data_IF_747865676012
#
_entry.id   IF_747865676012
#
_cell.length_a   1.000
_cell.length_b   1.000
_cell.length_c   1.000
_cell.angle_alpha   90.00
_cell.angle_beta   90.00
_cell.angle_gamma   90.00
#
_symmetry.space_group_name_H-M   'P 1'
#
loop_
_entity.id
_entity.type
_entity.pdbx_description
1 polymer ?
#
# COMPACT_ATOMS: atom_id res chain seq x y z
N UNK A 1 -12.32 17.16 13.03
CA UNK A 1 -13.77 16.64 13.55
C UNK A 1 -13.64 17.34 14.66
N UNK A 2 -15.08 18.05 14.53
CA UNK A 2 -15.69 19.44 15.89
C UNK A 2 -16.59 18.94 15.90
N UNK A 3 -16.47 18.66 17.58
CA UNK A 3 -17.75 18.27 18.23
C UNK A 3 -18.07 19.60 19.37
N UNK A 4 -19.69 19.70 19.44
CA UNK A 4 -20.14 20.20 20.52
C UNK A 4 -20.83 19.60 21.55
N UNK A 5 -20.84 19.65 22.77
CA UNK A 5 -21.45 19.25 23.94
C UNK A 5 -22.26 20.19 24.17
N UNK A 6 -23.09 20.34 24.75
CA UNK A 6 -24.36 20.69 25.74
C UNK A 6 -24.25 20.29 26.98
N UNK A 7 -23.72 20.96 28.23
CA UNK A 7 -24.03 20.65 29.39
C UNK A 7 -25.23 21.20 30.52
N UNK A 8 -25.70 21.02 30.96
CA UNK A 8 -26.93 21.56 31.59
C UNK A 8 -26.71 21.30 33.36
N UNK A 9 -26.99 22.24 34.10
CA UNK A 9 -26.45 22.45 35.95
C UNK A 9 -24.93 22.31 35.93
N UNK A 10 -24.19 22.63 35.60
CA UNK A 10 -22.19 22.61 35.80
C UNK A 10 -22.19 23.78 35.30
N UNK A 11 -21.69 24.06 36.56
CA UNK A 11 -20.95 25.69 36.31
C UNK A 11 -19.52 25.40 35.45
N UNK A 12 -19.28 26.64 34.73
CA UNK A 12 -18.11 26.77 33.94
C UNK A 12 -16.90 26.30 34.49
N UNK A 13 -16.27 26.32 35.90
CA UNK A 13 -15.05 25.85 36.51
C UNK A 13 -15.55 24.34 36.55
N UNK A 14 -16.59 23.46 36.34
CA UNK A 14 -16.63 22.02 36.70
C UNK A 14 -16.73 21.65 35.46
N UNK A 15 -17.28 22.67 34.38
CA UNK A 15 -16.95 21.79 32.95
C UNK A 15 -15.20 21.95 32.15
N UNK A 16 -14.70 22.97 32.86
CA UNK A 16 -13.46 23.33 32.71
C UNK A 16 -12.48 21.90 33.36
N UNK A 17 -12.59 21.47 34.14
CA UNK A 17 -12.10 20.43 34.99
C UNK A 17 -11.93 19.07 34.23
N UNK A 18 -13.29 18.74 33.92
CA UNK A 18 -13.95 17.76 32.55
C UNK A 18 -12.95 17.74 31.42
N UNK A 19 -12.97 18.88 30.83
CA UNK A 19 -12.01 19.45 29.69
C UNK A 19 -10.79 19.13 29.61
N UNK A 20 -10.02 20.12 30.70
CA UNK A 20 -8.67 19.50 31.66
C UNK A 20 -8.15 17.66 31.51
N UNK A 21 -8.91 17.22 32.14
CA UNK A 21 -9.02 15.58 31.98
C UNK A 21 -9.17 14.84 30.46
N UNK A 22 -9.96 15.48 30.11
CA UNK A 22 -10.39 14.72 28.38
C UNK A 22 -9.08 15.14 27.86
N UNK A 23 -8.80 16.61 27.57
CA UNK A 23 -7.40 17.01 27.07
C UNK A 23 -6.42 16.19 27.76
N UNK A 24 -6.06 15.87 28.55
CA UNK A 24 -4.75 15.06 29.10
C UNK A 24 -5.13 13.68 28.32
N UNK A 25 -6.17 13.05 28.51
CA UNK A 25 -5.92 11.66 28.04
C UNK A 25 -5.81 11.53 26.42
N UNK A 26 -6.33 12.40 25.96
CA UNK A 26 -6.51 12.36 24.53
C UNK A 26 -4.82 13.14 24.25
N UNK A 27 -4.19 13.52 24.88
CA UNK A 27 -2.41 13.99 24.85
C UNK A 27 -1.88 12.97 25.40
N UNK A 28 -1.96 12.39 25.82
CA UNK A 28 -1.48 11.08 26.16
C UNK A 28 -1.21 9.87 25.37
N UNK A 29 -2.53 9.96 24.54
CA UNK A 29 -2.66 9.10 23.32
C UNK A 29 -2.30 9.71 21.85
N UNK A 30 -1.50 10.67 21.64
CA UNK A 30 -0.97 11.98 20.41
C UNK A 30 -1.82 12.74 19.98
N UNK A 31 -3.48 12.61 20.49
CA UNK A 31 -4.09 13.42 20.12
C UNK A 31 -4.12 14.46 20.98
N UNK A 32 -4.28 16.05 19.69
CA UNK A 32 -4.35 17.06 20.29
C UNK A 32 -5.85 17.50 20.44
N UNK A 33 -6.33 18.60 21.08
CA UNK A 33 -7.98 19.02 21.39
C UNK A 33 -7.81 20.75 21.44
N UNK A 34 -8.23 21.53 20.90
CA UNK A 34 -8.77 22.84 20.71
C UNK A 34 -10.07 22.90 21.99
N UNK A 35 -10.24 23.86 22.33
CA UNK A 35 -11.56 24.12 23.47
C UNK A 35 -11.12 25.40 23.53
N UNK A 36 -13.09 25.66 22.94
CA UNK A 36 -13.57 27.11 23.75
C UNK A 36 -14.48 26.48 24.62
N UNK A 37 -15.22 27.26 25.41
CA UNK A 37 -16.19 27.53 26.53
C UNK A 37 -17.00 28.41 26.17
N UNK A 38 -18.61 28.25 26.35
CA UNK A 38 -19.40 29.28 27.33
C UNK A 38 -20.12 29.12 27.55
N UNK A 39 -20.58 30.16 28.55
CA UNK A 39 -21.84 29.61 29.46
C UNK A 39 -22.84 30.92 29.68
N UNK A 40 -24.02 30.45 29.55
CA UNK A 40 -25.56 31.00 29.83
C UNK A 40 -26.17 30.99 31.42
N UNK A 41 -26.53 32.14 31.88
CA UNK A 41 -27.34 31.81 32.95
C UNK A 41 -29.11 31.90 32.91
N UNK A 42 -29.10 32.37 31.95
CA UNK A 42 -30.45 33.04 31.44
C UNK A 42 -31.16 32.08 30.43
N UNK A 43 -30.98 30.92 29.69
CA UNK A 43 -31.26 30.18 28.62
C UNK A 43 -31.11 30.90 27.41
N UNK A 44 -30.00 31.90 26.91
CA UNK A 44 -29.92 32.26 25.77
C UNK A 44 -29.82 32.22 24.83
N UNK A 45 -29.58 32.09 23.43
CA UNK A 45 -30.06 31.53 22.15
C UNK A 45 -28.70 30.09 21.82
N UNK A 46 -29.07 29.49 21.84
CA UNK A 46 -27.87 28.24 22.01
C UNK A 46 -26.68 28.49 20.79
N UNK A 47 -27.62 28.87 19.67
CA UNK A 47 -26.63 29.45 18.50
C UNK A 47 -25.79 30.56 18.96
N UNK A 48 -25.54 31.29 19.40
CA UNK A 48 -24.83 31.91 20.14
C UNK A 48 -24.24 32.22 21.36
N UNK A 49 -24.51 31.51 21.81
CA UNK A 49 -23.15 30.02 22.89
C UNK A 49 -22.27 29.47 22.17
N UNK A 50 -22.84 28.28 20.98
CA UNK A 50 -21.95 27.98 20.16
C UNK A 50 -20.83 28.92 19.53
N UNK A 51 -21.30 29.99 19.08
CA UNK A 51 -20.61 31.05 18.14
C UNK A 51 -19.51 31.48 19.43
N UNK A 52 -19.71 31.48 20.54
CA UNK A 52 -19.00 32.14 21.37
C UNK A 52 -17.83 31.40 21.90
N UNK A 53 -18.49 29.84 21.75
CA UNK A 53 -17.43 29.10 22.27
C UNK A 53 -16.15 28.50 21.05
N UNK A 54 -17.00 28.60 19.43
CA UNK A 54 -16.13 28.64 18.44
C UNK A 54 -15.00 29.70 18.37
N UNK A 55 -15.69 30.83 18.80
CA UNK A 55 -14.15 31.90 18.85
C UNK A 55 -13.23 31.69 20.40
N UNK A 56 -13.67 31.55 21.08
CA UNK A 56 -12.76 30.85 22.12
C UNK A 56 -11.56 29.84 21.60
N UNK A 57 -12.49 28.72 21.36
CA UNK A 57 -11.46 27.58 20.65
C UNK A 57 -10.89 27.97 19.37
N UNK A 58 -10.74 28.88 18.75
CA UNK A 58 -10.02 29.31 17.46
C UNK A 58 -9.27 30.29 18.34
N UNK A 59 -8.98 30.83 19.62
CA UNK A 59 -7.60 31.74 19.90
C UNK A 59 -7.37 30.88 20.43
N UNK A 60 -7.44 29.57 21.21
CA UNK A 60 -6.95 28.24 21.77
C UNK A 60 -6.08 27.67 20.84
N UNK A 61 -6.34 27.29 19.78
CA UNK A 61 -5.88 26.83 18.49
C UNK A 61 -4.45 27.63 18.02
N UNK A 62 -5.02 29.18 18.15
CA UNK A 62 -3.85 30.45 17.26
C UNK A 62 -3.03 30.04 18.50
N UNK A 63 -3.28 30.52 19.79
CA UNK A 63 -2.21 30.10 20.48
C UNK A 63 -1.18 28.91 20.94
N UNK A 64 -1.99 27.34 20.58
CA UNK A 64 -1.40 25.86 20.65
C UNK A 64 -0.13 26.17 18.95
N UNK A 65 -0.46 26.82 18.17
CA UNK A 65 0.13 27.00 16.72
C UNK A 65 1.35 28.09 17.01
N UNK A 66 0.82 29.55 17.75
CA UNK A 66 2.06 30.67 18.16
C UNK A 66 2.94 29.74 19.75
N UNK A 67 2.60 28.83 20.09
CA UNK A 67 3.17 28.50 20.83
C UNK A 67 4.90 27.68 20.68
N UNK A 68 4.17 27.11 19.20
CA UNK A 68 5.88 26.13 18.99
C UNK A 68 5.82 24.84 19.05
N UNK A 69 4.89 23.97 19.45
CA UNK A 69 4.49 22.79 19.43
C UNK A 69 3.69 22.35 18.22
N UNK A 70 2.73 22.97 17.58
CA UNK A 70 2.24 22.68 16.28
C UNK A 70 2.90 22.58 15.40
N UNK A 71 4.11 23.69 15.22
CA UNK A 71 5.42 23.67 14.32
C UNK A 71 6.33 22.63 14.46
N UNK A 72 6.51 22.17 15.75
CA UNK A 72 7.14 20.68 15.94
C UNK A 72 6.59 19.38 14.95
N UNK A 73 5.08 19.08 15.18
CA UNK A 73 4.37 18.55 14.94
C UNK A 73 4.83 18.64 13.17
N UNK A 74 4.30 20.04 12.82
CA UNK A 74 4.29 19.81 11.14
C UNK A 74 5.83 19.78 11.07
N UNK A 75 7.25 20.05 11.52
CA UNK A 75 7.95 19.81 10.79
C UNK A 75 8.64 18.55 10.91
N UNK A 76 7.84 17.57 11.98
CA UNK A 76 7.72 16.03 12.39
C UNK A 76 7.27 15.18 11.09
N UNK A 77 5.95 15.96 10.54
CA UNK A 77 4.57 15.13 9.83
C UNK A 77 5.75 15.82 8.40
N UNK A 78 6.16 17.16 7.97
CA UNK A 78 6.88 17.18 6.74
C UNK A 78 7.93 16.11 6.44
N UNK A 79 8.76 16.23 7.69
CA UNK A 79 10.15 14.93 7.65
C UNK A 79 9.62 13.69 7.05
N UNK A 80 8.76 13.30 7.62
CA UNK A 80 8.38 11.95 7.75
C UNK A 80 7.38 11.66 6.04
N UNK A 81 6.87 12.65 5.08
CA UNK A 81 6.65 13.04 3.89
C UNK A 81 7.38 12.62 3.34
N UNK A 82 8.67 13.71 3.36
CA UNK A 82 9.97 13.84 2.59
C UNK A 82 10.55 12.44 2.38
N UNK A 83 10.50 11.66 3.84
CA UNK A 83 11.31 10.44 3.84
C UNK A 83 9.93 9.47 3.14
N UNK A 84 9.35 9.43 3.28
CA UNK A 84 8.39 8.96 1.75
C UNK A 84 8.30 9.18 0.59
N UNK A 85 8.54 10.07 0.75
CA UNK A 85 8.79 10.82 -1.11
C UNK A 85 10.00 10.33 -1.54
N UNK A 86 11.07 9.99 -0.71
CA UNK A 86 12.43 9.69 -0.81
C UNK A 86 12.55 8.02 -1.35
N UNK A 87 11.84 7.27 -0.25
CA UNK A 87 11.54 5.67 -0.53
C UNK A 87 10.62 5.71 -2.04
N UNK A 88 9.39 6.38 -2.22
CA UNK A 88 8.88 5.94 -2.86
C UNK A 88 9.53 6.34 -4.45
N UNK A 89 10.28 7.21 -4.43
CA UNK A 89 11.13 7.77 -5.87
C UNK A 89 12.49 6.53 -5.87
N UNK A 90 13.04 5.98 -5.20
CA UNK A 90 14.02 5.09 -4.67
C UNK A 90 13.54 3.48 -5.47
N UNK A 91 11.96 3.28 -4.91
CA UNK A 91 11.23 2.25 -5.38
C UNK A 91 10.77 2.27 -7.25
N UNK A 92 10.41 3.44 -7.67
CA UNK A 92 10.06 3.81 -8.72
C UNK A 92 11.84 3.33 -10.14
N UNK A 93 12.90 4.33 -9.15
CA UNK A 93 13.95 3.81 -10.12
C UNK A 93 14.23 2.24 -10.11
N UNK A 94 13.86 1.40 -8.91
CA UNK A 94 14.45 0.14 -8.85
C UNK A 94 13.40 -0.52 -9.82
N UNK A 95 12.13 -0.22 -10.14
CA UNK A 95 10.94 -0.45 -10.75
C UNK A 95 11.56 -0.35 -12.36
N UNK A 96 11.91 0.62 -12.62
CA UNK A 96 12.80 1.28 -14.05
C UNK A 96 13.79 0.26 -14.41
N UNK A 97 15.10 -0.15 -12.80
CA UNK A 97 16.14 -1.16 -13.58
C UNK A 97 15.42 -2.66 -13.41
N UNK A 98 14.59 -2.90 -12.81
CA UNK A 98 13.54 -4.20 -12.81
C UNK A 98 13.20 -4.21 -14.76
N UNK A 99 12.59 -2.86 -15.00
CA UNK A 99 11.99 -2.75 -16.39
C UNK A 99 13.36 -3.00 -17.51
N UNK A 100 14.19 -2.76 -17.36
CA UNK A 100 15.32 -3.36 -18.28
C UNK A 100 16.01 -4.34 -18.26
N UNK A 101 15.97 -5.26 -17.09
CA UNK A 101 16.20 -6.31 -17.50
C UNK A 101 14.80 -7.80 -17.66
N UNK A 102 13.54 -7.36 -16.45
CA UNK A 102 12.74 -8.45 -16.79
C UNK A 102 11.78 -7.99 -17.74
N UNK A 103 11.29 -8.79 -18.45
CA UNK A 103 10.08 -8.60 -19.53
C UNK A 103 8.75 -8.68 -19.02
N UNK A 104 8.40 -9.19 -18.19
CA UNK A 104 7.33 -9.44 -16.98
C UNK A 104 7.19 -9.95 -15.71
N UNK A 105 6.53 -9.37 -14.91
CA UNK A 105 6.86 -9.26 -13.72
C UNK A 105 5.34 -9.40 -12.74
N UNK A 106 5.07 -10.44 -11.96
CA UNK A 106 3.87 -10.48 -11.39
C UNK A 106 4.18 -10.70 -9.82
N UNK A 107 3.20 -10.76 -9.03
CA UNK A 107 2.93 -11.16 -7.77
C UNK A 107 1.87 -11.79 -7.48
N UNK A 108 2.13 -13.17 -7.18
CA UNK A 108 0.48 -14.11 -7.24
C UNK A 108 0.72 -15.20 -6.14
N UNK A 109 -0.76 -14.61 -5.71
CA UNK A 109 -1.01 -15.76 -4.54
C UNK A 109 -1.67 -16.74 -5.29
N UNK A 110 -1.09 -17.79 -4.61
CA UNK A 110 -0.96 -19.26 -5.06
C UNK A 110 -2.06 -19.74 -4.55
N UNK A 111 -2.66 -19.25 -3.11
CA UNK A 111 -4.28 -20.09 -2.86
C UNK A 111 -5.11 -19.45 -3.74
N UNK A 112 -5.53 -18.04 -3.79
CA UNK A 112 -6.28 -17.58 -4.20
C UNK A 112 -6.22 -17.29 -5.90
N UNK A 113 -5.47 -17.89 -6.55
CA UNK A 113 -5.13 -17.60 -8.22
C UNK A 113 -5.41 -16.35 -8.31
N UNK A 114 -5.03 -15.33 -7.57
CA UNK A 114 -4.93 -13.78 -7.40
C UNK A 114 -3.63 -13.30 -8.03
N UNK A 115 -3.41 -12.19 -8.75
CA UNK A 115 -2.11 -11.63 -9.13
C UNK A 115 -2.43 -10.58 -9.23
N UNK A 116 -1.25 -9.59 -8.58
CA UNK A 116 -1.12 -8.30 -8.88
C UNK A 116 0.25 -7.58 -10.03
N UNK A 117 0.22 -7.43 -10.79
CA UNK A 117 1.31 -6.87 -12.14
C UNK A 117 2.24 -5.70 -11.31
N UNK A 118 3.37 -5.71 -11.74
CA UNK A 118 4.58 -5.50 -11.29
C UNK A 118 5.11 -4.73 -12.80
N UNK A 119 5.86 -5.55 -13.86
CA UNK A 119 5.96 -5.11 -14.79
C UNK A 119 5.19 -6.12 -15.47
N UNK A 120 4.02 -5.34 -16.63
CA UNK A 120 3.75 -6.19 -17.97
C UNK A 120 3.41 -5.34 -19.08
N UNK A 121 3.80 -6.02 -20.38
CA UNK A 121 3.70 -5.68 -21.81
C UNK A 121 2.13 -5.94 -22.12
N UNK A 122 1.55 -4.74 -22.76
CA UNK A 122 0.07 -4.62 -23.00
C UNK A 122 -0.63 -5.64 -23.40
N UNK A 123 0.01 -6.42 -24.17
CA UNK A 123 -0.33 -7.92 -25.33
C UNK A 123 -0.71 -8.89 -24.44
N UNK A 124 0.20 -8.95 -22.74
CA UNK A 124 0.24 -9.84 -22.09
C UNK A 124 -1.23 -9.40 -21.08
N UNK A 125 -0.85 -8.28 -20.55
CA UNK A 125 -2.14 -7.72 -19.98
C UNK A 125 -3.73 -7.92 -21.08
N UNK A 126 -3.51 -7.61 -22.31
CA UNK A 126 -4.96 -8.31 -23.04
C UNK A 126 -5.01 -9.72 -23.10
N UNK A 127 -4.19 -10.23 -22.95
CA UNK A 127 -4.39 -11.57 -22.68
C UNK A 127 -4.98 -12.00 -20.84
N UNK A 128 -4.67 -11.21 -20.06
CA UNK A 128 -5.27 -11.65 -18.19
C UNK A 128 -6.82 -10.68 -18.90
N UNK A 129 -6.92 -9.61 -19.09
CA UNK A 129 -8.15 -9.40 -19.16
C UNK A 129 -9.09 -10.32 -19.95
N UNK A 130 -8.68 -11.05 -20.89
CA UNK A 130 -9.53 -11.87 -21.48
C UNK A 130 -9.80 -13.38 -20.49
N UNK A 131 -9.02 -13.48 -19.65
CA UNK A 131 -9.18 -14.37 -18.97
C UNK A 131 -9.68 -14.22 -17.83
N UNK A 132 -10.15 -13.22 -17.14
CA UNK A 132 -10.96 -12.30 -16.20
C UNK A 132 -10.48 -12.37 -14.97
N UNK A 133 -8.83 -12.17 -15.23
CA UNK A 133 -8.01 -11.79 -14.29
C UNK A 133 -7.31 -13.17 -13.59
N UNK A 134 -7.70 -13.91 -13.84
CA UNK A 134 -6.84 -15.36 -13.80
C UNK A 134 -5.74 -15.62 -13.93
N UNK A 135 -4.63 -15.86 -13.26
CA UNK A 135 -3.31 -15.87 -13.36
C UNK A 135 -3.37 -17.12 -14.40
N UNK A 136 -3.58 -18.24 -13.74
CA UNK A 136 -3.68 -19.66 -14.25
C UNK A 136 -4.52 -19.75 -15.11
N UNK A 137 -5.64 -19.19 -15.96
CA UNK A 137 -5.69 -19.19 -16.94
C UNK A 137 -5.30 -18.39 -18.30
N UNK A 138 -4.53 -17.36 -17.91
CA UNK A 138 -3.88 -16.83 -18.82
C UNK A 138 -2.40 -17.06 -18.71
N UNK A 139 -1.88 -18.02 -18.21
CA UNK A 139 -0.46 -18.73 -17.85
C UNK A 139 -0.56 -20.07 -19.18
N UNK A 140 -2.06 -20.56 -18.89
CA UNK A 140 -2.31 -21.49 -20.08
C UNK A 140 -2.31 -21.42 -21.46
N UNK A 141 -3.07 -19.87 -21.80
CA UNK A 141 -3.00 -19.18 -23.39
C UNK A 141 -1.60 -18.89 -23.35
N UNK A 142 -0.85 -17.95 -22.83
CA UNK A 142 0.31 -18.12 -22.62
C UNK A 142 1.23 -19.48 -23.17
N UNK A 143 1.22 -20.26 -22.38
CA UNK A 143 1.91 -21.66 -22.95
C UNK A 143 1.43 -22.12 -24.00
N UNK A 144 0.21 -21.94 -24.39
CA UNK A 144 -0.42 -23.00 -25.57
C UNK A 144 0.09 -22.09 -27.05
N UNK A 145 -0.10 -20.21 -27.12
CA UNK A 145 0.14 -19.67 -27.68
C UNK A 145 1.83 -19.12 -28.62
N UNK A 146 2.36 -19.03 -27.45
CA UNK A 146 3.89 -18.77 -27.45
C UNK A 146 4.63 -19.29 -27.19
N UNK A 147 4.58 -20.35 -25.87
CA UNK A 147 5.49 -20.91 -25.71
C UNK A 147 6.00 -22.39 -26.86
N UNK A 148 7.12 -22.00 -27.46
CA UNK A 148 7.90 -24.05 -28.37
C UNK A 148 7.20 -25.16 -27.46
N UNK A 149 6.48 -25.77 -28.52
CA UNK A 149 6.36 -26.84 -27.96
C UNK A 149 7.39 -27.94 -27.39
N UNK A 150 8.44 -28.38 -27.54
CA UNK A 150 9.33 -28.60 -26.85
C UNK A 150 9.22 -28.47 -25.46
N UNK A 151 9.44 -26.80 -24.94
CA UNK A 151 8.88 -26.53 -23.36
C UNK A 151 7.86 -26.29 -23.17
N UNK A 152 6.49 -26.74 -23.75
CA UNK A 152 5.27 -26.94 -23.39
C UNK A 152 4.96 -28.12 -22.07
N UNK A 153 5.34 -29.06 -21.83
CA UNK A 153 5.19 -30.13 -20.90
C UNK A 153 6.14 -29.31 -19.54
N UNK A 154 7.12 -29.22 -19.46
CA UNK A 154 7.92 -28.28 -18.55
C UNK A 154 7.39 -26.90 -18.13
N UNK A 155 6.64 -26.31 -19.04
CA UNK A 155 6.38 -24.81 -18.65
C UNK A 155 4.66 -25.24 -17.54
N UNK A 156 3.97 -26.35 -18.12
CA UNK A 156 2.70 -26.46 -17.74
C UNK A 156 2.81 -26.83 -16.23
N UNK A 157 4.48 -27.90 -15.73
CA UNK A 157 4.50 -28.32 -14.41
C UNK A 157 4.33 -27.04 -13.53
N UNK A 158 4.74 -25.65 -13.67
CA UNK A 158 4.42 -24.24 -12.70
C UNK A 158 2.92 -24.23 -12.48
N UNK A 159 2.38 -24.83 -13.57
CA UNK A 159 0.62 -24.32 -13.72
C UNK A 159 0.17 -25.02 -12.30
N UNK A 160 1.16 -26.26 -11.77
CA UNK A 160 0.40 -27.10 -10.02
C UNK A 160 0.87 -26.43 -9.17
N UNK A 161 0.20 -25.67 -8.42
CA UNK A 161 0.59 -24.47 -7.71
C UNK A 161 1.03 -25.35 -6.07
N UNK A 162 0.08 -26.41 -6.07
CA UNK A 162 0.77 -27.24 -4.72
C UNK A 162 2.59 -27.63 -5.14
N UNK A 163 3.00 -28.09 -6.20
CA UNK A 163 4.02 -28.22 -6.88
C UNK A 163 5.39 -27.00 -6.74
N UNK A 164 4.64 -26.05 -7.53
CA UNK A 164 5.45 -24.24 -7.06
C UNK A 164 5.74 -24.33 -5.47
N UNK A 165 4.64 -24.25 -5.16
CA UNK A 165 5.17 -24.38 -3.24
C UNK A 165 5.79 -25.17 -2.45
N UNK A 166 5.76 -26.59 -2.94
CA UNK A 166 6.93 -27.61 -2.25
C UNK A 166 8.16 -27.00 -2.86
N UNK A 167 7.78 -26.98 -3.89
CA UNK A 167 9.45 -26.96 -4.92
C UNK A 167 10.44 -25.42 -3.90
N UNK A 168 9.66 -24.17 -3.78
CA UNK A 168 9.46 -22.87 -3.65
C UNK A 168 10.63 -23.22 -2.18
N UNK A 169 9.51 -24.28 -0.97
CA UNK A 169 9.62 -24.41 0.30
C UNK A 169 11.13 -25.36 0.00
N UNK A 170 11.62 -26.20 -0.57
CA UNK A 170 12.99 -26.99 -0.81
C UNK A 170 14.23 -26.13 -1.29
N UNK A 171 13.78 -25.30 -2.48
CA UNK A 171 14.92 -24.74 -3.33
C UNK A 171 15.09 -23.23 -3.14
N UNK A 172 14.49 -22.73 -2.48
CA UNK A 172 14.18 -21.16 -2.54
C UNK A 172 13.74 -20.23 -3.44
N UNK A 173 13.70 -21.01 -4.77
CA UNK A 173 13.73 -20.21 -6.32
C UNK A 173 13.32 -21.88 -6.81
N UNK A 174 12.47 -20.94 -8.01
CA UNK A 174 12.26 -22.11 -9.10
C UNK A 174 12.36 -21.39 -10.55
N UNK A 175 13.93 -22.06 -10.92
CA UNK A 175 14.05 -21.19 -12.93
C UNK A 175 13.78 -22.20 -13.61
N UNK A 176 13.12 -21.80 -14.89
CA UNK A 176 13.12 -22.81 -16.01
C UNK A 176 12.98 -21.83 -17.17
N UNK A 177 14.09 -22.15 -18.03
CA UNK A 177 14.37 -21.87 -19.00
C UNK A 177 13.26 -22.44 -20.77
N UNK A 178 13.15 -21.63 -21.29
CA UNK A 178 12.08 -22.00 -22.88
C UNK A 178 12.39 -21.10 -23.53
N UNK A 179 11.84 -21.61 -24.94
CA UNK A 179 11.89 -20.84 -26.27
C UNK A 179 10.32 -20.31 -26.71
N UNK A 180 10.18 -19.44 -27.00
CA UNK A 180 9.13 -18.95 -27.80
C UNK A 180 8.85 -19.54 -29.11
N UNK A 181 7.76 -19.23 -29.79
CA UNK A 181 7.88 -19.91 -31.06
C UNK A 181 8.45 -18.53 -32.07
N UNK A 182 8.52 -17.84 -31.38
CA UNK A 182 9.09 -16.76 -32.59
C UNK A 182 10.54 -16.98 -32.54
N UNK A 183 11.36 -17.76 -31.34
CA UNK A 183 12.82 -18.23 -31.42
C UNK A 183 13.20 -17.50 -30.21
N UNK A 184 12.62 -16.51 -29.30
CA UNK A 184 13.49 -16.14 -28.13
C UNK A 184 13.47 -16.80 -27.65
N UNK A 185 14.26 -16.51 -26.47
CA UNK A 185 14.84 -17.45 -25.31
C UNK A 185 14.19 -16.33 -23.98
N UNK A 186 13.83 -17.28 -23.44
CA UNK A 186 13.29 -16.59 -21.94
C UNK A 186 13.75 -17.72 -20.41
N UNK A 187 13.90 -16.70 -19.36
CA UNK A 187 13.89 -17.34 -18.11
C UNK A 187 12.74 -16.87 -17.30
N UNK A 188 11.88 -18.14 -17.06
CA UNK A 188 11.56 -17.74 -15.78
C UNK A 188 11.99 -17.82 -14.11
N UNK A 189 11.86 -17.22 -13.72
CA UNK A 189 12.48 -17.55 -12.22
C UNK A 189 10.89 -17.16 -11.17
N UNK A 190 10.85 -18.05 -10.42
CA UNK A 190 9.43 -17.90 -9.73
C UNK A 190 10.43 -18.05 -7.90
N UNK A 191 10.26 -16.91 -7.20
CA UNK A 191 10.61 -17.27 -6.10
C UNK A 191 9.84 -16.60 -4.69
N UNK A 192 9.78 -16.60 -3.64
CA UNK A 192 8.76 -16.43 -2.45
C UNK A 192 9.08 -14.95 -2.17
N UNK A 193 7.89 -14.32 -2.02
CA UNK A 193 7.76 -13.35 -1.23
C UNK A 193 7.81 -13.17 -0.13
N UNK A 194 9.02 -11.98 0.67
CA UNK A 194 9.00 -12.25 2.32
C UNK A 194 8.01 -11.90 3.24
N UNK A 195 6.80 -11.26 2.46
CA UNK A 195 5.34 -11.21 3.33
C UNK A 195 4.72 -11.42 3.68
N UNK A 196 4.77 -12.59 2.45
CA UNK A 196 3.61 -13.74 2.56
C UNK A 196 3.43 -15.41 2.06
N UNK A 197 3.39 -16.44 3.08
CA UNK A 197 3.76 -17.40 2.73
C UNK A 197 2.99 -18.36 1.37
N UNK A 198 1.77 -17.37 0.93
CA UNK A 198 1.66 -17.87 -0.20
C UNK A 198 1.55 -16.80 -1.38
N UNK A 199 2.13 -15.63 -1.40
CA UNK A 199 2.37 -15.06 -2.21
C UNK A 199 3.52 -15.24 -3.16
N UNK A 200 4.24 -15.85 -4.47
CA UNK A 200 5.42 -15.69 -4.95
C UNK A 200 5.45 -14.55 -5.81
N UNK A 201 6.43 -14.34 -6.04
CA UNK A 201 6.82 -13.29 -7.66
C UNK A 201 7.35 -14.22 -8.78
N UNK A 202 6.50 -14.13 -9.75
CA UNK A 202 6.80 -14.64 -10.74
C UNK A 202 7.88 -13.49 -12.47
N UNK A 203 8.80 -13.81 -12.35
CA UNK A 203 9.65 -12.82 -13.37
C UNK A 203 10.36 -13.46 -14.81
N UNK A 204 9.77 -12.98 -15.81
CA UNK A 204 10.55 -13.79 -16.87
C UNK A 204 11.00 -12.66 -17.82
N UNK A 205 12.19 -12.81 -17.83
CA UNK A 205 13.64 -12.14 -17.93
C UNK A 205 13.54 -13.12 -19.58
N UNK A 206 13.70 -11.93 -20.40
CA UNK A 206 14.78 -12.41 -21.61
C UNK A 206 16.16 -12.79 -21.49
N UNK A 207 16.52 -14.02 -22.12
CA UNK A 207 17.91 -14.13 -22.44
C UNK A 207 18.84 -13.63 -23.66
N UNK A 208 19.94 -12.46 -23.70
CA UNK A 208 20.45 -12.15 -24.31
C UNK A 208 21.32 -12.99 -25.10
N UNK A 209 20.81 -13.31 -26.34
CA UNK A 209 22.14 -14.52 -27.35
C UNK A 209 23.82 -13.85 -27.09
N UNK A 210 23.99 -12.88 -26.65
CA UNK A 210 25.29 -12.42 -26.76
C UNK A 210 26.31 -12.35 -25.73
N UNK A 211 25.99 -13.55 -25.05
CA UNK A 211 27.14 -14.26 -24.16
C UNK A 211 27.88 -15.75 -24.49
N UNK A 212 27.92 -15.82 -25.76
CA UNK A 212 29.19 -16.70 -26.00
C UNK A 212 29.72 -16.61 -26.75
N UNK A 213 31.04 -15.74 -26.92
CA UNK A 213 32.40 -16.01 -27.44
C UNK A 213 33.05 -15.91 -26.54
#
# INVERSE_FOLDING_TARGET
DEFVIISFAHSMAQSARQMGYMRQELLDHGCELSVGMAESDDGEDIPDLVNQAENEMRKDKKRYYASGSGKRQLRTLNKQLEDILVRNKDMESLLQHLNTRYSIAYVVNLRADTQRPVVVPGYVQKMLDKHGGSFHEMLLDYCDKLVAPAYRDGFRMLFDYDYVRDRICREGAIRYAYVRNDGERFLITIFPDTHSVDEVMWVFAKEDTSSEE
#
